data_IF_642302871317
#
_entry.id   IF_642302871317
#
_cell.length_a   1.000
_cell.length_b   1.000
_cell.length_c   1.000
_cell.angle_alpha   90.00
_cell.angle_beta   90.00
_cell.angle_gamma   90.00
#
_symmetry.space_group_name_H-M   'P 1'
#
loop_
_entity.id
_entity.type
_entity.pdbx_description
1 polymer ?
#
# COMPACT_ATOMS: atom_id res chain seq x y z
N UNK A 1 -3.76 -13.91 12.41
CA UNK A 1 -3.47 -15.16 11.83
C UNK A 1 -3.14 -14.19 10.72
N UNK A 2 -1.55 -14.88 10.74
CA UNK A 2 -1.18 -14.24 9.39
C UNK A 2 -0.71 -14.97 7.84
N UNK A 3 -1.31 -14.37 6.84
CA UNK A 3 -1.84 -15.28 5.83
C UNK A 3 -0.34 -14.33 4.86
N UNK A 4 0.09 -15.70 3.79
CA UNK A 4 1.28 -15.41 2.94
C UNK A 4 0.22 -14.20 1.45
N UNK A 5 0.03 -13.22 2.13
CA UNK A 5 0.10 -11.87 1.30
C UNK A 5 -1.88 -11.64 1.10
N UNK A 6 -2.08 -10.92 0.55
CA UNK A 6 -4.13 -10.81 0.83
C UNK A 6 -4.92 -11.33 0.17
N UNK A 7 -4.27 -12.01 -0.55
CA UNK A 7 -5.17 -12.63 -1.72
C UNK A 7 -5.68 -14.07 -0.55
N UNK A 8 -5.05 -15.21 -0.07
CA UNK A 8 -5.35 -16.18 0.68
C UNK A 8 -5.61 -15.33 1.89
N UNK A 9 -5.66 -14.40 2.60
CA UNK A 9 -6.20 -13.86 3.54
C UNK A 9 -8.06 -13.35 2.79
N UNK A 10 -8.02 -13.16 1.77
CA UNK A 10 -9.46 -12.65 1.37
C UNK A 10 -10.11 -13.89 1.31
N UNK A 11 -9.06 -14.97 0.34
CA UNK A 11 -9.86 -16.26 0.68
C UNK A 11 -10.57 -16.86 1.68
N UNK A 12 -9.67 -16.68 2.67
CA UNK A 12 -9.91 -17.12 4.43
C UNK A 12 -11.25 -17.12 4.77
N UNK A 13 -11.33 -15.14 4.57
CA UNK A 13 -12.68 -14.58 4.78
C UNK A 13 -14.24 -14.95 4.61
N UNK A 14 -13.64 -15.14 2.95
CA UNK A 14 -14.76 -15.47 2.20
C UNK A 14 -15.07 -16.80 2.20
N UNK A 15 -14.57 -17.84 2.53
CA UNK A 15 -14.84 -18.62 3.38
C UNK A 15 -15.20 -19.34 4.86
N UNK A 16 -15.17 -17.68 5.43
CA UNK A 16 -15.93 -18.22 6.86
C UNK A 16 -14.72 -18.49 8.11
N UNK A 17 -13.13 -18.99 7.36
CA UNK A 17 -12.42 -19.42 8.32
C UNK A 17 -11.95 -18.21 9.17
N UNK A 18 -12.00 -16.73 9.12
CA UNK A 18 -11.63 -15.54 9.48
C UNK A 18 -12.73 -14.86 9.62
N UNK A 19 -13.42 -14.32 10.78
CA UNK A 19 -14.30 -13.35 10.68
C UNK A 19 -13.91 -11.88 9.66
N UNK A 20 -12.42 -11.23 9.73
CA UNK A 20 -11.97 -10.39 9.54
C UNK A 20 -10.50 -10.16 8.64
N UNK A 21 -10.26 -9.22 7.77
CA UNK A 21 -9.08 -9.40 7.76
C UNK A 21 -8.30 -7.54 7.00
N UNK A 22 -7.50 -7.40 8.00
CA UNK A 22 -6.47 -6.41 7.76
C UNK A 22 -5.47 -5.84 6.53
N UNK A 23 -5.07 -5.16 6.18
CA UNK A 23 -4.10 -5.10 5.49
C UNK A 23 -4.20 -4.86 4.14
N UNK A 24 -5.55 -5.53 3.31
CA UNK A 24 -5.86 -5.92 2.14
C UNK A 24 -5.90 -4.24 1.17
N UNK A 25 -5.38 -4.24 -0.14
CA UNK A 25 -5.23 -3.17 -0.62
C UNK A 25 -6.64 -2.89 -1.15
N UNK A 26 -6.84 -1.15 -1.14
CA UNK A 26 -8.27 -0.79 -1.84
C UNK A 26 -7.91 -0.67 -2.66
N UNK A 27 -8.62 -2.10 -4.24
CA UNK A 27 -8.85 -2.01 -5.57
C UNK A 27 -9.76 -2.48 -5.73
N UNK A 28 -10.03 -2.30 -7.17
CA UNK A 28 -11.03 -2.38 -7.61
C UNK A 28 -12.07 -4.23 -7.64
N UNK A 29 -11.10 -5.07 -7.39
CA UNK A 29 -11.90 -6.43 -6.91
C UNK A 29 -12.44 -6.83 -5.11
N UNK A 30 -11.43 -5.96 -4.78
CA UNK A 30 -12.35 -5.69 -2.81
C UNK A 30 -13.49 -4.52 -3.27
N UNK A 31 -13.29 -3.24 -4.34
CA UNK A 31 -14.47 -2.67 -4.50
C UNK A 31 -15.93 -4.06 -4.65
N UNK A 32 -15.79 -5.04 -5.72
CA UNK A 32 -16.51 -5.36 -6.66
C UNK A 32 -17.04 -6.40 -5.70
N UNK A 33 -16.61 -7.10 -4.69
CA UNK A 33 -16.71 -7.71 -3.29
C UNK A 33 -17.57 -7.23 -2.53
N UNK A 34 -16.79 -5.65 -2.08
CA UNK A 34 -18.01 -4.67 -1.19
C UNK A 34 -19.12 -3.98 -1.86
N UNK A 35 -19.61 -3.87 -3.66
CA UNK A 35 -20.69 -3.68 -3.84
C UNK A 35 -21.67 -4.52 -4.39
N UNK A 36 -20.85 -6.41 -4.11
CA UNK A 36 -21.54 -7.73 -4.10
C UNK A 36 -22.19 -8.14 -2.72
N UNK A 37 -22.07 -7.22 -1.53
CA UNK A 37 -22.61 -7.45 -0.37
C UNK A 37 -21.50 -8.54 0.91
N UNK A 38 -20.40 -9.09 0.03
CA UNK A 38 -19.95 -10.23 -0.13
C UNK A 38 -18.68 -9.91 1.57
N UNK A 39 -18.34 -8.74 0.92
CA UNK A 39 -17.51 -7.85 1.96
C UNK A 39 -17.91 -6.86 2.67
N UNK A 40 -17.54 -6.08 4.10
CA UNK A 40 -17.93 -5.13 4.40
C UNK A 40 -16.26 -4.27 4.82
N UNK A 41 -15.97 -3.50 4.18
CA UNK A 41 -15.05 -2.11 4.21
C UNK A 41 -15.39 -1.42 5.60
N UNK A 42 -14.93 -1.98 6.52
CA UNK A 42 -14.80 -0.92 7.95
C UNK A 42 -14.60 0.39 8.29
N UNK A 43 -13.27 0.65 7.45
CA UNK A 43 -12.44 1.50 7.54
C UNK A 43 -11.29 1.04 6.44
N UNK A 44 -11.10 2.98 6.00
CA UNK A 44 -9.73 2.84 5.49
C UNK A 44 -8.29 3.18 6.26
N UNK A 45 -6.86 2.85 5.93
CA UNK A 45 -5.48 3.27 6.63
C UNK A 45 -5.03 4.08 6.09
N UNK A 46 -5.34 5.14 6.16
CA UNK A 46 -5.05 6.19 4.78
C UNK A 46 -5.26 7.48 5.64
N UNK A 47 -5.02 8.95 4.98
CA UNK A 47 -5.08 10.69 5.68
C UNK A 47 -6.35 10.88 5.36
N UNK A 48 -6.40 10.17 4.15
CA UNK A 48 -8.26 10.78 3.81
C UNK A 48 -8.68 9.37 3.02
N UNK A 49 -10.11 9.38 2.75
CA UNK A 49 -10.79 8.70 2.54
C UNK A 49 -10.22 7.96 0.96
N UNK A 50 -10.59 6.80 0.71
CA UNK A 50 -10.19 5.78 -1.12
C UNK A 50 -11.12 6.92 -1.74
N UNK A 51 -10.54 6.93 -2.76
CA UNK A 51 -11.61 7.26 -3.96
C UNK A 51 -12.90 6.18 -4.73
N UNK A 52 -12.41 5.27 -4.43
CA UNK A 52 -12.91 3.97 -4.72
C UNK A 52 -14.08 3.67 -3.75
N UNK A 53 -13.50 4.13 -2.52
CA UNK A 53 -14.52 4.15 -1.31
C UNK A 53 -15.14 5.33 -0.15
N UNK A 54 -15.96 6.49 -1.05
CA UNK A 54 -15.94 7.63 -0.57
C UNK A 54 -16.60 7.63 0.54
N UNK A 55 -18.01 6.39 0.69
CA UNK A 55 -17.94 6.34 2.06
C UNK A 55 -17.89 5.43 3.15
N UNK A 56 -16.55 4.89 3.32
CA UNK A 56 -15.76 4.30 4.14
C UNK A 56 -14.76 5.20 4.72
N UNK A 57 -15.23 5.38 6.00
CA UNK A 57 -13.56 6.27 6.86
C UNK A 57 -13.01 5.97 6.79
N UNK A 58 -11.91 6.75 7.31
CA UNK A 58 -10.43 6.59 7.66
C UNK A 58 -10.52 6.06 9.14
N UNK A 59 -9.60 5.38 9.55
CA UNK A 59 -9.43 4.76 10.78
C UNK A 59 -8.80 6.40 11.80
N UNK A 60 -8.70 7.07 11.09
CA UNK A 60 -8.59 8.27 12.20
C UNK A 60 -9.82 9.15 11.93
N UNK A 61 -10.94 9.64 11.28
CA UNK A 61 -12.20 9.69 11.59
C UNK A 61 -12.82 8.02 12.84
N UNK A 62 -12.37 6.90 12.96
CA UNK A 62 -12.71 6.37 13.77
C UNK A 62 -12.19 6.42 15.27
N UNK A 63 -11.31 7.54 15.24
CA UNK A 63 -10.42 7.95 16.60
C UNK A 63 -9.63 7.04 16.90
N UNK A 64 -8.63 5.89 15.62
CA UNK A 64 -7.54 5.53 15.65
C UNK A 64 -6.51 5.85 14.50
N UNK A 65 -5.31 6.75 15.41
CA UNK A 65 -4.30 7.29 14.71
C UNK A 65 -3.40 6.19 14.11
N UNK A 66 -3.73 5.56 12.93
CA UNK A 66 -3.19 4.33 12.57
C UNK A 66 -3.30 5.01 11.00
N UNK A 67 -2.17 5.13 10.03
CA UNK A 67 -1.91 5.28 8.65
C UNK A 67 -1.04 4.44 7.97
N UNK A 68 -1.39 3.63 7.12
CA UNK A 68 -0.42 2.38 6.50
C UNK A 68 -0.72 2.93 4.99
N UNK A 69 0.23 3.22 4.62
CA UNK A 69 0.82 3.41 3.15
C UNK A 69 1.24 2.30 1.96
N UNK A 70 0.97 1.26 1.56
CA UNK A 70 1.42 0.70 0.34
C UNK A 70 2.05 1.21 -0.21
N UNK A 71 3.41 0.96 -0.48
CA UNK A 71 4.20 1.55 -1.67
C UNK A 71 5.18 1.08 -2.50
N UNK A 72 5.44 1.12 -3.62
CA UNK A 72 6.57 0.33 -4.08
C UNK A 72 7.70 1.38 -4.61
N UNK A 73 8.80 0.47 -4.61
CA UNK A 73 10.26 1.35 -5.50
C UNK A 73 11.15 -0.05 -6.10
N UNK A 74 11.51 0.97 -7.46
CA UNK A 74 12.28 0.21 -7.75
C UNK A 74 13.81 0.69 -7.28
N UNK A 75 14.75 -0.43 -7.29
CA UNK A 75 15.56 0.01 -6.35
C UNK A 75 17.52 -1.56 -7.93
N UNK A 76 18.07 -0.44 -7.66
CA UNK A 76 19.22 -1.08 -8.33
C UNK A 76 20.26 -1.74 -7.54
N UNK A 77 21.38 -2.58 -7.61
CA UNK A 77 22.52 -2.99 -7.00
C UNK A 77 23.44 -1.81 -6.68
N UNK A 78 23.84 -2.69 -5.23
CA UNK A 78 24.75 -1.45 -4.72
C UNK A 78 26.00 -1.06 -5.74
N UNK A 79 26.61 -0.20 -5.95
CA UNK A 79 27.36 -0.07 -7.04
C UNK A 79 26.76 0.34 -8.36
N UNK A 80 25.85 0.24 -8.95
CA UNK A 80 25.54 0.40 -9.72
C UNK A 80 25.89 2.35 -10.40
N UNK A 81 26.74 2.14 -11.32
CA UNK A 81 27.11 3.33 -11.96
C UNK A 81 25.82 4.82 -12.33
N UNK A 82 26.23 6.25 -11.62
CA UNK A 82 25.22 6.70 -11.69
C UNK A 82 24.39 7.54 -12.35
N UNK A 83 25.24 7.16 -13.89
CA UNK A 83 24.70 7.79 -15.23
C UNK A 83 23.54 6.81 -15.63
N UNK A 84 23.86 5.40 -15.14
CA UNK A 84 22.89 4.36 -15.50
C UNK A 84 21.63 4.44 -14.35
N UNK A 85 21.86 5.15 -13.37
CA UNK A 85 20.64 5.67 -12.74
C UNK A 85 20.16 6.29 -13.21
N UNK A 86 20.67 7.62 -13.64
CA UNK A 86 20.11 9.07 -14.46
C UNK A 86 19.25 8.31 -15.36
N UNK A 87 19.73 7.21 -16.33
CA UNK A 87 18.60 7.32 -17.51
C UNK A 87 17.55 6.30 -16.59
N UNK A 88 17.49 5.41 -16.05
CA UNK A 88 16.32 4.77 -15.13
C UNK A 88 15.43 5.54 -14.42
N UNK A 89 15.69 6.63 -13.66
CA UNK A 89 15.24 7.57 -13.31
C UNK A 89 14.22 8.53 -14.41
N UNK A 90 15.32 9.08 -15.24
CA UNK A 90 14.36 9.55 -16.39
C UNK A 90 13.52 9.08 -17.31
N UNK A 91 13.50 7.82 -17.64
CA UNK A 91 12.47 6.70 -18.14
C UNK A 91 11.37 6.75 -17.07
N UNK A 92 11.35 6.38 -15.49
CA UNK A 92 10.57 6.53 -14.52
C UNK A 92 9.73 7.63 -14.69
N UNK A 93 10.36 8.93 -14.69
CA UNK A 93 9.40 10.02 -14.43
C UNK A 93 9.03 10.48 -15.61
N UNK A 94 9.21 9.53 -17.09
CA UNK A 94 8.68 9.77 -18.09
C UNK A 94 7.00 8.71 -17.81
N UNK A 95 7.33 7.35 -17.70
CA UNK A 95 6.36 6.40 -17.23
C UNK A 95 4.99 7.01 -16.31
N UNK A 96 5.53 7.43 -15.25
CA UNK A 96 4.30 8.46 -14.37
C UNK A 96 3.64 9.30 -14.72
N UNK A 97 4.30 9.91 -15.81
CA UNK A 97 3.44 11.03 -16.64
C UNK A 97 2.85 10.41 -17.53
N UNK A 98 2.80 9.08 -18.10
CA UNK A 98 1.78 9.00 -19.09
C UNK A 98 1.22 8.68 -18.91
N UNK A 99 -0.11 8.71 -19.71
CA UNK A 99 -1.67 9.00 -19.53
C UNK A 99 -2.68 7.95 -19.20
N UNK A 100 -1.71 6.32 -19.74
CA UNK A 100 -2.52 5.17 -20.23
C UNK A 100 -1.61 4.40 -18.47
N UNK A 101 -0.69 4.95 -18.15
CA UNK A 101 -0.31 4.35 -16.95
C UNK A 101 -1.11 5.05 -15.72
N UNK A 102 -1.55 5.94 -15.89
CA UNK A 102 -2.37 6.99 -15.03
C UNK A 102 -3.95 6.34 -14.74
N UNK A 103 -3.73 6.29 -16.19
CA UNK A 103 -5.30 5.63 -16.30
C UNK A 103 -5.62 3.73 -15.88
N UNK A 104 -4.48 3.41 -15.64
CA UNK A 104 -4.38 1.82 -15.44
C UNK A 104 -4.21 2.28 -13.68
N UNK A 105 -3.40 3.00 -13.10
CA UNK A 105 -3.35 3.06 -11.80
C UNK A 105 -4.87 3.51 -11.21
N UNK A 106 -5.24 4.27 -11.85
CA UNK A 106 -7.03 5.03 -11.46
C UNK A 106 -8.17 3.89 -11.47
N UNK A 107 -7.82 2.72 -12.66
CA UNK A 107 -8.77 1.11 -12.29
C UNK A 107 -8.18 0.62 -11.11
N UNK A 108 -7.25 0.57 -10.61
CA UNK A 108 -6.70 0.03 -9.68
C UNK A 108 -6.61 0.88 -8.45
N UNK A 109 -7.40 1.91 -8.48
CA UNK A 109 -7.95 2.80 -7.15
C UNK A 109 -6.69 3.45 -6.80
N UNK A 110 -5.45 3.58 -7.35
CA UNK A 110 -4.41 3.65 -7.02
C UNK A 110 -3.73 5.57 -7.97
N UNK A 111 -3.47 5.97 -7.31
CA UNK A 111 -2.49 7.25 -8.16
C UNK A 111 -0.81 6.90 -7.90
N UNK A 112 -0.36 7.73 -8.56
CA UNK A 112 1.55 8.52 -8.60
C UNK A 112 1.59 8.88 -7.86
N UNK A 113 2.56 8.60 -6.69
CA UNK A 113 3.24 10.14 -5.57
C UNK A 113 4.29 9.72 -6.11
N UNK A 114 4.90 9.92 -7.21
CA UNK A 114 6.86 9.78 -7.35
C UNK A 114 7.43 10.38 -6.23
N UNK A 115 8.19 9.72 -5.78
CA UNK A 115 9.59 9.99 -4.86
C UNK A 115 10.94 9.69 -5.27
N UNK A 116 12.06 10.60 -5.14
CA UNK A 116 12.81 10.05 -6.10
C UNK A 116 14.39 10.48 -4.89
N UNK A 117 15.52 10.02 -5.07
CA UNK A 117 16.87 10.35 -4.17
C UNK A 117 16.84 10.42 -3.08
N UNK A 118 17.14 11.32 -2.43
CA UNK A 118 16.97 11.83 -1.22
C UNK A 118 16.01 11.72 -0.29
N UNK A 119 14.90 12.26 -0.60
CA UNK A 119 13.31 12.14 -0.58
C UNK A 119 13.03 10.23 0.00
N UNK A 120 13.11 10.09 -1.10
CA UNK A 120 13.10 8.67 -0.90
C UNK A 120 13.98 7.48 0.45
N UNK A 121 15.13 8.01 0.42
CA UNK A 121 15.90 7.60 1.41
C UNK A 121 15.10 7.86 2.69
N UNK A 122 15.10 9.23 2.67
CA UNK A 122 14.14 9.74 3.82
C UNK A 122 13.44 8.83 4.24
N UNK A 123 11.78 8.81 3.24
CA UNK A 123 11.09 7.52 3.57
C UNK A 123 11.60 6.44 3.93
N UNK A 124 12.44 5.85 3.32
CA UNK A 124 12.67 4.25 3.86
C UNK A 124 13.04 4.44 5.23
N UNK A 125 13.98 5.02 5.48
CA UNK A 125 14.53 4.87 7.04
C UNK A 125 13.28 5.07 8.17
N UNK A 126 12.73 6.36 7.71
CA UNK A 126 11.47 6.44 8.39
C UNK A 126 10.54 5.63 8.82
N UNK A 127 10.45 5.00 7.81
CA UNK A 127 9.44 3.63 7.43
C UNK A 127 10.12 2.77 8.24
N UNK A 128 11.50 2.15 8.34
CA UNK A 128 11.96 1.08 8.71
C UNK A 128 12.03 1.20 10.55
N UNK A 129 12.47 2.82 10.83
CA UNK A 129 12.34 2.86 12.17
C UNK A 129 10.79 2.67 12.73
N UNK A 130 9.98 2.91 11.85
CA UNK A 130 8.54 3.04 12.28
C UNK A 130 8.03 1.58 12.70
N UNK A 131 8.25 0.78 11.65
CA UNK A 131 8.13 -0.46 11.78
C UNK A 131 8.71 -1.72 12.37
N UNK A 132 10.25 -0.86 13.05
CA UNK A 132 11.17 -1.66 13.74
C UNK A 132 10.33 -1.59 15.05
N UNK A 133 10.28 -0.38 15.49
CA UNK A 133 9.16 -0.35 16.83
C UNK A 133 8.54 -0.91 17.03
N UNK A 134 7.34 -0.91 16.25
CA UNK A 134 6.35 -1.62 16.18
C UNK A 134 6.43 -2.94 16.05
N UNK A 135 7.10 -3.64 15.57
CA UNK A 135 7.76 -5.40 15.45
C UNK A 135 8.32 -5.40 16.99
N UNK A 136 8.97 -4.49 17.48
CA UNK A 136 9.56 -5.30 18.84
C UNK A 136 8.83 -4.86 19.81
N UNK A 137 8.03 -4.18 19.60
CA UNK A 137 6.70 -4.12 20.88
C UNK A 137 5.89 -5.32 20.67
N UNK A 138 5.63 -6.05 19.73
CA UNK A 138 4.83 -7.11 19.46
C UNK A 138 5.52 -8.45 19.65
N UNK A 139 7.28 -8.53 19.61
CA UNK A 139 7.79 -9.32 19.91
C UNK A 139 8.33 -10.14 18.29
N UNK A 140 7.26 -9.68 17.38
CA UNK A 140 8.34 -10.24 16.09
C UNK A 140 9.91 -9.49 15.78
N UNK A 141 10.56 -10.99 15.52
CA UNK A 141 12.07 -10.43 15.19
C UNK A 141 12.91 -10.88 16.08
N UNK A 142 12.06 -11.45 16.96
CA UNK A 142 13.24 -12.03 18.25
C UNK A 142 13.72 -13.43 17.74
N UNK A 143 14.87 -13.89 16.62
CA UNK A 143 15.67 -14.82 16.98
C UNK A 143 16.58 -14.57 16.64
#
# INVERSE_FOLDING_TARGET
IPFKGGGPGMRAMLGGHVDTAGGLPATGGLLGLHRAGKVQVLAVCAEKRNSLFPNVPTMKEKGVDFILHSWRTFMVPKGTPQDRIDILVGALKKVVKNKSFKKLLKKMGERPVPIYGAALKKKIRSEHARFGAIFKSIGVGKK
#
